data_IF_152126424977
#
_entry.id   IF_152126424977
#
_cell.length_a   1.000
_cell.length_b   1.000
_cell.length_c   1.000
_cell.angle_alpha   90.00
_cell.angle_beta   90.00
_cell.angle_gamma   90.00
#
_symmetry.space_group_name_H-M   'P 1'
#
loop_
_entity.id
_entity.type
_entity.pdbx_description
1 polymer ?
#
# COMPACT_ATOMS: atom_id res chain seq x y z
N UNK A 1 19.45 -9.18 -8.11
CA UNK A 1 20.07 -8.58 -7.08
C UNK A 1 20.08 -7.94 -5.57
N UNK A 2 19.78 -7.99 -4.64
CA UNK A 2 19.44 -7.57 -3.59
C UNK A 2 19.99 -6.24 -4.00
N UNK A 3 19.02 -4.77 -3.47
CA UNK A 3 19.64 -3.87 -3.65
C UNK A 3 19.86 -2.99 -1.79
N UNK A 4 20.66 -2.51 -1.21
CA UNK A 4 20.97 -2.02 -0.46
C UNK A 4 20.35 -0.42 -0.69
N UNK A 5 19.39 -0.19 0.27
CA UNK A 5 18.70 1.14 0.28
C UNK A 5 18.98 1.94 1.50
N UNK A 6 19.31 2.88 1.42
CA UNK A 6 19.24 3.80 2.64
C UNK A 6 17.47 4.19 3.33
N UNK A 7 16.62 3.41 4.01
CA UNK A 7 15.19 4.22 4.32
C UNK A 7 14.88 6.04 4.56
N UNK A 8 16.36 6.27 5.70
CA UNK A 8 16.39 7.42 5.88
C UNK A 8 17.41 8.09 5.88
N UNK A 9 17.58 9.38 4.97
CA UNK A 9 19.22 10.33 5.03
C UNK A 9 19.43 10.31 6.15
N UNK A 10 20.69 10.04 6.38
CA UNK A 10 21.55 10.28 8.20
C UNK A 10 21.94 11.58 8.08
N UNK A 11 21.75 12.66 9.26
CA UNK A 11 22.24 13.56 8.98
C UNK A 11 24.21 13.50 9.17
N UNK A 12 24.25 12.24 9.81
CA UNK A 12 25.76 11.96 9.85
C UNK A 12 25.72 10.43 10.23
N UNK A 13 27.08 10.54 9.15
CA UNK A 13 27.08 8.68 8.69
C UNK A 13 27.66 8.19 10.02
N UNK A 14 27.41 6.95 10.44
CA UNK A 14 27.84 5.87 11.37
C UNK A 14 29.08 5.61 11.22
N UNK A 15 29.95 5.53 12.55
CA UNK A 15 31.37 5.10 12.29
C UNK A 15 31.44 3.62 11.53
N UNK A 16 32.53 3.47 10.89
CA UNK A 16 32.51 2.26 10.56
C UNK A 16 32.95 1.46 11.66
N UNK A 17 32.59 0.10 11.43
CA UNK A 17 32.32 -1.06 12.26
C UNK A 17 31.96 -1.02 13.82
N UNK A 18 32.06 0.47 14.00
CA UNK A 18 31.46 0.59 15.65
C UNK A 18 30.17 0.93 16.11
N UNK A 19 29.38 1.22 14.53
CA UNK A 19 27.87 2.03 15.15
C UNK A 19 27.00 1.04 14.27
N UNK A 20 25.94 0.29 14.19
CA UNK A 20 25.02 -0.25 14.01
C UNK A 20 24.06 0.86 13.26
N UNK A 21 23.94 0.99 11.45
CA UNK A 21 23.68 1.34 10.45
C UNK A 21 22.03 1.03 10.42
N UNK A 22 21.21 1.89 10.63
CA UNK A 22 19.61 1.46 10.24
C UNK A 22 19.49 1.63 9.01
N UNK A 23 19.70 0.24 8.01
CA UNK A 23 19.60 0.37 6.32
C UNK A 23 18.05 -1.04 6.37
N UNK A 24 17.31 -0.62 5.00
CA UNK A 24 16.97 -2.05 4.84
C UNK A 24 17.95 -2.56 2.98
N UNK A 25 17.87 -4.41 3.10
CA UNK A 25 18.02 -4.36 1.69
C UNK A 25 16.54 -4.90 1.11
N UNK A 26 16.42 -4.52 -0.13
CA UNK A 26 14.77 -4.73 -1.18
C UNK A 26 14.88 -5.59 -1.99
N UNK A 27 13.83 -6.52 -1.93
CA UNK A 27 13.98 -7.22 -3.49
C UNK A 27 12.53 -7.49 -3.28
N UNK A 28 12.32 -7.47 -4.87
CA UNK A 28 11.25 -6.85 -5.87
C UNK A 28 11.08 -8.60 -6.33
N UNK A 29 10.20 -10.19 -5.99
CA UNK A 29 9.86 -10.91 -6.85
C UNK A 29 8.55 -10.52 -7.74
N UNK A 30 9.09 -10.71 -8.79
CA UNK A 30 8.04 -10.88 -10.09
C UNK A 30 7.71 -12.29 -9.98
N UNK A 31 6.42 -12.27 -9.90
CA UNK A 31 5.56 -13.49 -10.51
C UNK A 31 4.23 -13.58 -11.64
N UNK A 32 3.71 -14.33 -12.19
CA UNK A 32 2.97 -14.05 -13.34
C UNK A 32 2.04 -13.24 -12.62
N UNK A 33 1.27 -13.74 -11.36
CA UNK A 33 0.33 -13.15 -10.75
C UNK A 33 0.66 -12.13 -9.67
N UNK A 34 1.12 -11.99 -9.24
CA UNK A 34 1.98 -11.16 -7.99
C UNK A 34 3.67 -10.76 -7.89
N UNK A 35 3.38 -9.49 -7.58
CA UNK A 35 4.67 -8.59 -7.38
C UNK A 35 4.49 -8.51 -6.19
N UNK A 36 5.82 -9.07 -5.43
CA UNK A 36 6.34 -9.09 -4.12
C UNK A 36 7.39 -7.87 -3.33
N UNK A 37 7.55 -7.31 -2.70
CA UNK A 37 8.44 -6.57 -2.26
C UNK A 37 8.62 -7.12 -0.94
N UNK A 38 10.04 -7.43 -0.17
CA UNK A 38 10.42 -8.29 0.56
C UNK A 38 12.01 -7.04 1.16
N UNK A 39 11.53 -6.58 2.34
CA UNK A 39 12.33 -5.97 3.00
C UNK A 39 12.94 -6.40 4.40
N UNK A 40 13.80 -6.69 4.24
CA UNK A 40 15.26 -7.24 5.40
C UNK A 40 15.53 -6.27 6.03
N UNK A 41 15.22 -5.90 7.50
CA UNK A 41 15.97 -4.89 8.12
C UNK A 41 17.07 -5.13 8.87
N UNK A 42 18.00 -4.10 8.58
CA UNK A 42 19.35 -4.40 9.68
C UNK A 42 19.05 -2.88 10.90
N UNK A 43 19.66 -3.33 12.02
CA UNK A 43 19.83 -2.17 12.87
C UNK A 43 18.77 -1.36 13.20
N UNK A 44 17.74 -1.56 13.40
CA UNK A 44 16.75 -1.30 13.89
C UNK A 44 15.60 -2.26 14.01
N UNK A 45 14.97 -2.07 14.70
CA UNK A 45 13.25 -2.87 15.22
C UNK A 45 11.99 -1.58 15.01
N UNK A 46 11.05 -2.42 14.57
CA UNK A 46 9.38 -1.33 14.67
C UNK A 46 8.62 -2.80 15.19
N UNK A 47 8.53 -2.20 16.63
CA UNK A 47 8.26 -3.61 17.52
C UNK A 47 6.38 -3.75 17.16
N UNK A 48 5.71 -3.11 16.89
CA UNK A 48 4.39 -2.84 15.99
C UNK A 48 4.09 -3.33 14.76
N UNK A 49 5.26 -3.25 13.92
CA UNK A 49 5.60 -3.27 12.88
C UNK A 49 5.73 -4.60 11.83
N UNK A 50 5.26 -5.32 12.12
CA UNK A 50 5.10 -7.01 11.65
C UNK A 50 5.72 -7.56 12.40
N UNK A 51 5.75 -8.87 12.82
CA UNK A 51 5.95 -9.85 13.78
C UNK A 51 6.65 -11.00 13.34
N UNK A 52 7.72 -11.31 12.99
CA UNK A 52 8.66 -12.08 12.80
C UNK A 52 7.91 -13.54 13.11
N UNK A 53 7.11 -14.25 12.17
CA UNK A 53 6.76 -15.82 12.46
C UNK A 53 8.03 -16.67 12.48
N UNK A 54 8.65 -17.15 13.09
CA UNK A 54 9.80 -18.02 13.47
C UNK A 54 9.57 -19.26 13.23
N UNK A 55 8.46 -20.19 12.80
CA UNK A 55 8.21 -21.01 12.40
C UNK A 55 7.33 -21.23 10.84
N UNK A 56 7.79 -20.18 10.04
CA UNK A 56 7.52 -19.70 8.85
C UNK A 56 8.53 -20.31 8.14
N UNK A 57 8.56 -20.89 6.99
CA UNK A 57 9.89 -21.15 6.05
C UNK A 57 10.83 -20.12 5.80
N UNK A 58 10.15 -18.62 5.79
CA UNK A 58 11.38 -17.79 5.21
C UNK A 58 11.57 -16.70 6.52
N UNK A 59 10.94 -16.88 7.57
CA UNK A 59 11.16 -16.70 9.29
C UNK A 59 10.81 -14.69 8.76
N UNK A 60 9.44 -14.63 7.85
CA UNK A 60 9.11 -13.46 7.40
C UNK A 60 7.67 -13.27 8.59
N UNK A 61 7.69 -11.61 8.73
CA UNK A 61 6.20 -11.48 8.94
C UNK A 61 5.34 -11.56 8.34
N UNK A 62 3.85 -11.05 8.55
CA UNK A 62 2.88 -11.11 8.35
C UNK A 62 3.24 -10.07 7.50
N UNK A 63 2.26 -9.57 6.13
CA UNK A 63 2.32 -8.47 5.06
C UNK A 63 2.14 -7.58 5.38
N UNK A 64 2.86 -6.21 5.50
CA UNK A 64 2.94 -5.36 6.08
C UNK A 64 2.48 -4.25 5.39
N UNK A 65 2.57 -4.49 4.11
CA UNK A 65 2.04 -3.11 2.97
C UNK A 65 1.18 -4.03 2.06
N UNK A 66 -0.03 -3.33 1.48
CA UNK A 66 -0.85 -3.74 0.44
C UNK A 66 -0.82 -2.36 -0.74
N UNK A 67 -0.08 -2.95 -1.78
CA UNK A 67 0.16 -1.54 -2.67
C UNK A 67 -1.39 -1.60 -4.33
N UNK A 68 -1.29 -0.61 -4.44
CA UNK A 68 -1.89 -0.16 -5.34
C UNK A 68 -1.40 1.24 -6.36
N UNK A 69 -1.78 0.77 -7.82
CA UNK A 69 -1.48 1.61 -8.58
C UNK A 69 -2.17 2.38 -9.42
N UNK A 70 -2.28 3.68 -9.29
CA UNK A 70 -3.62 4.70 -9.76
C UNK A 70 -2.59 5.83 -11.00
N UNK A 71 -3.26 6.12 -11.56
CA UNK A 71 -2.96 7.42 -11.88
C UNK A 71 -3.46 8.64 -10.64
N UNK A 72 -2.18 9.78 -10.81
CA UNK A 72 -2.30 10.51 -9.93
C UNK A 72 -3.47 11.62 -10.09
N UNK A 73 -4.17 11.52 -9.19
CA UNK A 73 -6.00 12.00 -8.85
C UNK A 73 -5.56 12.32 -7.30
N UNK A 74 -6.05 13.80 -7.06
CA UNK A 74 -5.93 14.11 -5.68
C UNK A 74 -7.30 13.79 -4.90
N UNK A 75 -8.45 13.73 -5.60
CA UNK A 75 -9.54 13.20 -5.22
C UNK A 75 -9.94 12.06 -4.75
N UNK A 76 -9.55 11.18 -5.92
CA UNK A 76 -9.30 9.76 -6.03
C UNK A 76 -8.55 9.04 -4.50
N UNK A 77 -7.69 9.88 -4.19
CA UNK A 77 -5.98 9.67 -3.54
C UNK A 77 -7.33 10.18 -1.59
N UNK A 78 -7.81 11.10 -1.98
CA UNK A 78 -8.26 11.93 -0.78
C UNK A 78 -9.43 11.00 -0.46
N UNK A 79 -10.26 9.83 -0.97
CA UNK A 79 -11.02 9.24 -0.70
C UNK A 79 -10.85 8.48 0.26
N UNK A 80 -9.23 7.64 0.58
CA UNK A 80 -9.24 7.04 1.35
C UNK A 80 -8.96 7.49 2.61
N UNK A 81 -8.65 8.62 2.93
CA UNK A 81 -8.91 9.64 4.07
C UNK A 81 -9.94 9.85 4.39
N UNK A 82 -10.88 10.77 3.60
CA UNK A 82 -11.98 11.49 3.84
C UNK A 82 -13.11 10.09 4.41
N UNK A 83 -13.38 9.64 3.11
CA UNK A 83 -14.53 8.18 2.96
C UNK A 83 -14.09 6.66 3.96
N UNK A 84 -12.66 6.37 3.50
CA UNK A 84 -12.53 5.27 4.48
C UNK A 84 -12.32 5.92 5.64
N UNK A 85 -11.64 6.61 5.78
CA UNK A 85 -11.26 7.46 7.69
C UNK A 85 -9.67 6.63 7.55
N UNK A 86 -9.24 6.20 6.63
CA UNK A 86 -7.57 5.79 6.85
C UNK A 86 -6.77 6.99 7.56
N UNK A 87 -5.49 6.87 8.06
CA UNK A 87 -4.78 7.91 8.59
C UNK A 87 -3.74 7.82 7.21
N UNK A 88 -3.72 9.37 6.76
CA UNK A 88 -2.64 9.71 5.66
C UNK A 88 -1.22 9.73 6.01
N UNK A 89 -0.45 9.30 6.40
CA UNK A 89 1.20 9.09 7.27
C UNK A 89 2.03 9.90 6.56
N UNK A 90 2.15 9.52 4.86
CA UNK A 90 3.16 10.17 3.80
C UNK A 90 2.45 10.79 2.74
N UNK A 91 2.65 11.88 2.52
CA UNK A 91 1.83 12.57 0.99
C UNK A 91 3.28 13.59 0.57
N UNK A 92 3.62 12.97 -0.52
CA UNK A 92 4.89 13.56 -1.40
C UNK A 92 3.92 14.58 -2.43
N UNK A 93 4.20 16.11 -2.20
CA UNK A 93 3.86 16.81 -3.24
C UNK A 93 4.28 16.43 -4.49
N UNK A 94 5.68 16.11 -4.65
CA UNK A 94 6.40 15.74 -5.92
C UNK A 94 6.70 14.29 -6.01
N UNK A 95 6.98 13.78 -7.47
CA UNK A 95 7.05 12.58 -7.53
C UNK A 95 8.34 12.20 -6.53
N UNK A 96 8.54 10.81 -6.54
CA UNK A 96 9.86 10.13 -5.76
C UNK A 96 10.22 9.68 -6.32
N UNK A 97 10.14 8.96 -7.60
CA UNK A 97 11.69 8.59 -8.56
C UNK A 97 10.57 8.96 -9.66
N UNK A 98 11.61 8.84 -11.28
CA UNK A 98 11.67 8.68 -12.41
C UNK A 98 12.61 7.18 -12.98
N UNK A 99 12.74 7.21 -14.39
CA UNK A 99 13.33 6.81 -15.37
C UNK A 99 14.36 6.33 -14.77
N UNK A 100 15.45 7.56 -14.27
CA UNK A 100 16.74 7.48 -14.22
C UNK A 100 17.59 6.88 -12.97
N UNK A 101 16.32 6.40 -11.89
CA UNK A 101 16.72 5.52 -11.01
C UNK A 101 16.57 4.36 -11.35
N UNK A 102 17.74 3.31 -11.12
CA UNK A 102 17.94 2.01 -12.41
C UNK A 102 17.14 1.34 -10.86
N UNK A 103 16.82 1.24 -9.60
CA UNK A 103 15.53 0.48 -8.96
C UNK A 103 14.07 0.67 -9.44
N UNK A 104 13.95 1.83 -9.12
CA UNK A 104 12.64 2.44 -9.86
C UNK A 104 12.12 2.06 -10.93
N UNK A 105 13.35 2.10 -12.08
CA UNK A 105 13.18 1.47 -13.50
C UNK A 105 12.91 0.13 -13.75
N UNK A 106 13.74 -0.66 -12.84
CA UNK A 106 13.31 -2.06 -12.73
C UNK A 106 12.21 -2.38 -11.82
N UNK A 107 11.53 -1.88 -11.05
CA UNK A 107 10.67 -2.15 -10.16
C UNK A 107 9.45 -2.30 -11.28
N UNK A 108 9.07 -1.21 -11.42
CA UNK A 108 7.71 -0.69 -12.39
C UNK A 108 8.31 -0.85 -13.82
N UNK A 109 9.10 -1.15 -14.11
CA UNK A 109 9.64 -1.35 -15.73
C UNK A 109 9.46 0.19 -16.47
N UNK A 110 9.68 1.37 -15.98
CA UNK A 110 9.43 2.26 -15.94
C UNK A 110 10.40 2.75 -17.92
N UNK A 111 9.15 3.74 -18.42
CA UNK A 111 9.62 4.20 -19.65
C UNK A 111 10.65 6.04 -19.13
N UNK A 112 11.23 6.43 -20.41
CA UNK A 112 11.95 7.56 -20.22
C UNK A 112 10.99 8.46 -19.66
N UNK A 113 9.57 8.71 -20.41
CA UNK A 113 8.51 10.13 -19.87
C UNK A 113 8.20 9.50 -18.65
N UNK A 114 8.28 7.96 -18.07
CA UNK A 114 7.35 8.15 -16.27
C UNK A 114 8.44 8.22 -15.40
N UNK A 115 7.39 9.22 -14.77
CA UNK A 115 7.68 8.85 -13.00
C UNK A 115 6.59 8.14 -12.37
N UNK A 116 6.96 8.59 -10.77
CA UNK A 116 5.72 7.78 -10.01
C UNK A 116 5.89 8.81 -8.53
N UNK A 117 4.79 8.98 -7.76
CA UNK A 117 4.67 9.32 -6.05
C UNK A 117 4.36 7.91 -5.60
N UNK A 118 4.39 8.11 -4.15
CA UNK A 118 3.53 7.54 -3.54
C UNK A 118 2.96 8.40 -2.82
N UNK A 119 1.38 7.28 -2.03
CA UNK A 119 0.97 8.42 -1.16
C UNK A 119 0.71 6.96 0.14
N UNK A 120 0.67 7.05 1.28
CA UNK A 120 0.37 6.29 2.17
C UNK A 120 -0.78 6.56 3.52
N UNK A 121 -1.24 5.27 3.29
CA UNK A 121 -2.18 5.35 4.56
C UNK A 121 -2.25 4.19 5.28
N UNK A 122 -2.61 4.38 7.21
CA UNK A 122 -2.76 3.47 7.61
C UNK A 122 -3.82 3.67 8.05
N UNK A 123 -4.00 2.42 9.28
CA UNK A 123 -4.99 2.00 9.97
C UNK A 123 -5.39 3.52 11.27
N UNK A 124 -6.04 3.57 11.10
CA UNK A 124 -7.02 5.13 11.93
C UNK A 124 -5.99 5.11 13.49
N UNK A 125 -5.67 3.74 14.28
CA UNK A 125 -5.46 3.55 15.25
C UNK A 125 -3.88 3.27 14.88
N UNK A 126 -3.12 3.44 14.22
CA UNK A 126 -1.54 3.56 13.73
C UNK A 126 -1.33 5.19 14.32
N UNK A 127 0.38 5.16 14.18
CA UNK A 127 0.67 7.29 14.06
C UNK A 127 1.49 7.02 13.15
N UNK A 128 1.85 8.66 12.98
CA UNK A 128 2.46 9.24 12.21
C UNK A 128 3.89 8.94 12.70
N UNK A 129 4.15 8.68 13.84
CA UNK A 129 5.48 8.18 14.21
C UNK A 129 5.83 6.71 13.81
N UNK A 130 7.06 6.52 13.34
CA UNK A 130 7.66 5.40 12.65
C UNK A 130 7.51 4.34 13.81
N UNK A 131 8.04 4.80 15.33
CA UNK A 131 8.02 3.63 15.97
C UNK A 131 6.81 2.97 16.32
N UNK A 132 5.86 3.89 16.45
CA UNK A 132 4.55 3.35 16.78
C UNK A 132 3.80 2.54 15.71
N UNK A 133 3.59 3.01 14.68
CA UNK A 133 3.16 2.64 13.38
C UNK A 133 2.83 1.09 13.33
N UNK A 134 1.79 0.73 13.13
CA UNK A 134 0.95 -0.70 13.01
C UNK A 134 1.20 -0.91 11.50
N UNK A 135 1.34 -2.44 11.17
CA UNK A 135 1.34 -2.80 9.99
C UNK A 135 -0.57 -3.30 9.46
N UNK A 136 -0.10 -3.26 7.86
CA UNK A 136 -1.30 -2.66 7.33
C UNK A 136 -1.62 -1.90 6.59
N UNK A 137 -0.07 -1.41 6.06
CA UNK A 137 -0.14 0.16 5.54
C UNK A 137 -1.02 -0.26 3.92
N UNK A 138 -1.69 0.58 3.40
CA UNK A 138 -2.01 0.93 2.15
C UNK A 138 -0.98 2.03 1.23
N UNK A 139 -0.62 1.10 0.45
CA UNK A 139 0.46 2.22 -0.50
C UNK A 139 -0.26 2.31 -1.93
N UNK A 140 -0.03 3.99 -2.09
CA UNK A 140 -0.94 4.24 -3.51
C UNK A 140 0.36 4.62 -4.20
N UNK A 141 0.11 3.81 -5.41
CA UNK A 141 1.32 4.61 -6.28
C UNK A 141 0.74 4.86 -7.35
N UNK A 142 1.42 6.12 -7.59
CA UNK A 142 0.67 7.03 -8.22
C UNK A 142 1.25 7.55 -9.74
N UNK A 143 1.16 7.37 -10.92
CA UNK A 143 1.64 7.95 -12.00
C UNK A 143 1.39 8.97 -12.60
N UNK A 144 2.12 9.92 -13.09
CA UNK A 144 1.74 10.81 -13.91
C UNK A 144 0.66 10.68 -14.75
N UNK A 145 -0.28 11.51 -15.09
CA UNK A 145 -1.85 11.37 -16.38
C UNK A 145 -0.94 11.18 -17.47
N UNK A 146 0.28 12.02 -17.92
CA UNK A 146 0.73 11.89 -19.01
C UNK A 146 1.72 10.16 -18.87
N UNK A 147 1.54 9.54 -18.12
CA UNK A 147 2.27 7.98 -18.43
C UNK A 147 1.99 7.36 -19.24
N UNK A 148 0.60 7.46 -19.74
CA UNK A 148 -0.51 6.23 -20.46
C UNK A 148 -0.15 5.13 -20.24
N UNK A 149 -0.19 5.08 -19.21
CA UNK A 149 -0.47 3.24 -18.60
C UNK A 149 -1.84 2.73 -19.04
N UNK A 150 -1.82 1.13 -19.63
CA UNK A 150 -2.84 0.41 -19.77
C UNK A 150 -3.48 0.94 -18.82
N UNK A 151 -4.93 0.50 -18.77
CA UNK A 151 -5.96 0.22 -18.24
C UNK A 151 -6.23 -1.40 -18.19
N UNK A 152 -5.90 -1.88 -16.91
CA UNK A 152 -6.00 -3.14 -16.55
C UNK A 152 -7.01 -3.23 -15.56
N UNK A 153 -8.24 -2.31 -14.85
CA UNK A 153 -8.74 -2.89 -13.98
C UNK A 153 -9.62 -4.09 -13.96
N UNK A 154 -10.20 -4.45 -15.49
CA UNK A 154 -10.45 -5.73 -15.65
C UNK A 154 -9.63 -6.95 -14.95
N UNK A 155 -8.89 -6.88 -15.06
CA UNK A 155 -8.04 -7.77 -14.14
C UNK A 155 -7.86 -8.11 -12.57
N UNK A 156 -8.45 -6.82 -12.24
CA UNK A 156 -8.25 -6.71 -10.31
C UNK A 156 -9.97 -6.81 -9.92
N UNK A 157 -10.62 -7.30 -10.16
CA UNK A 157 -11.88 -7.85 -9.55
C UNK A 157 -12.29 -8.93 -9.20
N UNK A 158 -13.11 -9.31 -8.29
CA UNK A 158 -13.04 -10.61 -7.71
C UNK A 158 -13.26 -11.66 -8.71
N UNK A 159 -12.67 -12.56 -8.55
CA UNK A 159 -12.54 -13.77 -9.15
C UNK A 159 -11.63 -14.04 -10.34
N UNK A 160 -10.75 -12.57 -10.34
CA UNK A 160 -9.32 -13.22 -11.21
C UNK A 160 -8.46 -13.68 -10.61
N UNK A 161 -7.55 -13.90 -11.37
CA UNK A 161 -5.93 -14.39 -10.73
C UNK A 161 -5.31 -13.49 -9.99
N UNK A 162 -4.64 -13.73 -8.91
CA UNK A 162 -3.47 -12.51 -8.22
C UNK A 162 -4.34 -12.09 -7.34
N UNK A 163 -3.64 -10.51 -7.27
CA UNK A 163 -4.39 -9.88 -6.21
C UNK A 163 -5.65 -9.04 -6.74
N UNK A 164 -7.14 -9.38 -6.13
CA UNK A 164 -7.97 -8.98 -6.86
C UNK A 164 -9.48 -8.40 -5.79
N UNK A 165 -9.18 -8.20 -4.87
CA UNK A 165 -9.77 -7.34 -3.55
C UNK A 165 -9.04 -7.15 -2.60
N UNK A 166 -9.65 -6.05 -2.21
CA UNK A 166 -9.59 -5.32 -0.85
C UNK A 166 -10.36 -5.42 0.35
N UNK A 167 -10.22 -5.89 1.56
CA UNK A 167 -10.95 -5.66 2.65
C UNK A 167 -10.58 -4.97 3.57
N UNK A 168 -11.38 -4.25 4.45
CA UNK A 168 -11.55 -3.71 5.31
C UNK A 168 -12.52 -3.57 6.22
N UNK A 169 -11.71 -4.07 7.55
CA UNK A 169 -12.70 -3.99 8.90
C UNK A 169 -12.49 -3.02 9.32
N UNK A 170 -13.83 -2.76 9.67
CA UNK A 170 -14.64 -1.33 10.26
C UNK A 170 -15.23 -1.75 11.66
N UNK A 171 -15.87 -0.42 12.10
CA UNK A 171 -16.61 -0.36 13.54
C UNK A 171 -17.67 0.47 13.03
N UNK A 172 -18.98 0.51 13.21
CA UNK A 172 -20.04 1.24 12.24
C UNK A 172 -20.35 0.66 10.91
N UNK A 173 -20.37 -0.42 10.91
CA UNK A 173 -20.14 -0.82 9.51
C UNK A 173 -21.59 0.47 8.53
N UNK A 174 -22.66 0.76 9.13
CA UNK A 174 -23.91 1.38 8.41
C UNK A 174 -23.32 3.05 7.85
N UNK A 175 -22.34 3.64 8.97
CA UNK A 175 -21.46 4.66 8.89
C UNK A 175 -21.04 4.52 7.78
N UNK A 176 -20.29 3.79 7.56
CA UNK A 176 -19.59 3.68 6.24
C UNK A 176 -20.05 3.52 5.31
N UNK A 177 -20.68 2.54 5.27
CA UNK A 177 -21.69 2.30 4.23
C UNK A 177 -22.53 3.95 3.54
N UNK A 178 -22.67 4.95 4.07
CA UNK A 178 -23.46 6.31 3.88
C UNK A 178 -22.52 6.85 3.53
N UNK A 179 -21.55 7.10 4.22
CA UNK A 179 -20.21 7.94 3.86
C UNK A 179 -19.84 7.39 2.16
N UNK A 180 -19.72 6.01 1.66
CA UNK A 180 -19.38 5.80 0.38
C UNK A 180 -20.79 5.65 -0.32
N UNK A 181 -21.95 6.04 0.11
CA UNK A 181 -23.19 5.99 -0.85
C UNK A 181 -23.21 7.63 -0.93
N UNK A 182 -22.57 8.15 -0.40
CA UNK A 182 -22.73 9.59 -0.48
C UNK A 182 -21.48 10.64 -1.35
N UNK A 183 -20.52 9.51 -1.77
CA UNK A 183 -19.53 9.82 -2.28
C UNK A 183 -19.25 9.62 -3.67
N UNK A 184 -18.15 9.35 -4.65
CA UNK A 184 -17.92 8.81 -6.21
C UNK A 184 -17.73 7.55 -6.24
N UNK A 185 -17.81 7.04 -5.66
CA UNK A 185 -18.08 5.49 -5.34
C UNK A 185 -19.07 4.77 -6.37
N UNK A 186 -18.66 3.82 -6.72
CA UNK A 186 -19.83 3.27 -7.86
C UNK A 186 -19.89 1.64 -7.44
N UNK A 187 -21.05 0.91 -8.23
CA UNK A 187 -21.39 -0.47 -7.55
C UNK A 187 -21.56 -0.81 -6.07
N UNK A 188 -22.08 0.01 -5.38
CA UNK A 188 -22.39 -0.11 -4.07
C UNK A 188 -22.92 -0.98 -3.76
N UNK A 189 -23.16 -2.05 -2.46
CA UNK A 189 -24.11 -2.70 -2.50
C UNK A 189 -24.73 -2.72 -1.40
N UNK A 190 -26.21 -3.27 -0.78
CA UNK A 190 -26.74 -3.27 0.31
C UNK A 190 -25.93 -4.01 1.07
N UNK A 191 -26.11 -3.61 2.59
CA UNK A 191 -25.35 -4.31 3.26
C UNK A 191 -25.93 -5.81 3.93
N UNK A 192 -25.21 -6.73 3.40
CA UNK A 192 -25.69 -8.11 3.59
C UNK A 192 -24.98 -8.99 4.96
N UNK A 193 -25.43 -10.14 5.23
CA UNK A 193 -24.15 -10.99 6.11
C UNK A 193 -23.74 -12.25 4.81
N UNK A 194 -22.04 -12.12 4.95
CA UNK A 194 -20.93 -13.06 4.29
C UNK A 194 -21.56 -14.58 4.31
N UNK A 195 -20.67 -15.23 4.04
CA UNK A 195 -20.36 -16.87 4.22
C UNK A 195 -19.98 -17.02 5.76
N UNK A 196 -19.09 -16.10 6.24
CA UNK A 196 -18.65 -16.42 7.65
C UNK A 196 -20.14 -15.57 8.85
N UNK A 197 -20.95 -14.78 8.40
CA UNK A 197 -22.06 -14.47 8.83
C UNK A 197 -21.91 -13.00 9.53
N UNK A 198 -20.39 -12.61 9.06
CA UNK A 198 -20.22 -11.02 9.24
C UNK A 198 -20.89 -9.73 8.33
N UNK A 199 -21.44 -8.70 8.84
CA UNK A 199 -22.01 -7.77 7.93
C UNK A 199 -20.69 -7.64 6.94
N UNK A 200 -21.27 -7.16 5.86
CA UNK A 200 -20.31 -6.74 4.64
C UNK A 200 -21.17 -6.28 3.49
N UNK A 201 -20.80 -5.34 2.94
CA UNK A 201 -20.94 -4.40 1.75
C UNK A 201 -19.65 -4.29 0.93
N UNK A 202 -19.76 -4.11 -0.29
CA UNK A 202 -19.00 -4.09 -1.43
C UNK A 202 -19.53 -2.78 -2.43
N UNK A 203 -18.25 -2.29 -2.95
CA UNK A 203 -18.25 -0.88 -3.97
C UNK A 203 -16.81 -0.77 -4.84
N UNK A 204 -16.84 -0.04 -5.68
CA UNK A 204 -15.87 0.16 -6.46
C UNK A 204 -15.25 1.75 -6.29
N UNK A 205 -13.79 1.67 -5.70
CA UNK A 205 -13.70 3.48 -5.85
C UNK A 205 -13.03 4.24 -6.61
N UNK A 206 -13.53 5.32 -6.62
CA UNK A 206 -13.58 6.00 -7.43
C UNK A 206 -12.00 5.94 -8.27
N UNK A 207 -11.18 5.22 -8.09
CA UNK A 207 -9.69 5.09 -8.90
C UNK A 207 -10.50 3.86 -9.66
N UNK A 208 -11.19 3.07 -9.49
CA UNK A 208 -11.62 1.70 -10.29
C UNK A 208 -11.69 0.37 -9.55
N UNK A 209 -10.55 0.42 -8.29
CA UNK A 209 -10.43 -0.08 -7.02
C UNK A 209 -11.89 -0.96 -6.53
N UNK A 210 -11.75 -2.62 -6.81
CA UNK A 210 -12.92 -3.21 -6.09
C UNK A 210 -12.53 -3.15 -4.28
N UNK A 211 -13.68 -3.13 -3.53
CA UNK A 211 -13.36 -3.01 -2.04
C UNK A 211 -14.70 -3.46 -1.35
N UNK A 212 -14.62 -4.49 -0.34
CA UNK A 212 -15.23 -4.73 0.52
C UNK A 212 -15.04 -4.46 2.20
N UNK A 213 -16.25 -3.66 2.44
CA UNK A 213 -16.33 -3.38 4.08
C UNK A 213 -16.55 -4.54 4.85
N UNK A 214 -16.01 -4.80 5.63
CA UNK A 214 -16.83 -6.09 6.91
C UNK A 214 -16.28 -5.33 8.44
N UNK A 215 -17.57 -5.95 9.12
CA UNK A 215 -18.02 -5.73 10.97
C UNK A 215 -18.40 -7.08 11.26
#
# INVERSE_FOLDING_TARGET
EPQRAEIYKLEKRPAPFLENYATVREMCLIMPETRQILFQRFGYNLANYGKINEQSFFKSSQITHVGMVIYRNQENIDFYGNVLGLLKVKENADFDSDYTNPSSKAIFSLTPNQKYGATDFDNPKSSKNPAEALSGRLKIIWFSSDSKLDNKFAYTNPGSLGYSLYTYRVKGIENYHARVKSSKATGLTEIAKNEFGEKSFSFVAPDGYFWTILE
#
